data_IF_075371288582
#
_entry.id   IF_075371288582
#
_cell.length_a   1.000
_cell.length_b   1.000
_cell.length_c   1.000
_cell.angle_alpha   90.00
_cell.angle_beta   90.00
_cell.angle_gamma   90.00
#
_symmetry.space_group_name_H-M   'P 1'
#
loop_
_entity.id
_entity.type
_entity.pdbx_description
1 polymer ?
#
# COMPACT_ATOMS: atom_id res chain seq x y z
N UNK A 1 40.01 -29.35 34.35
CA UNK A 1 39.36 -28.88 33.29
C UNK A 1 38.36 -27.62 33.80
N UNK A 2 38.53 -26.82 33.67
CA UNK A 2 37.98 -25.74 32.40
C UNK A 2 36.87 -25.01 32.77
N UNK A 3 36.44 -24.32 33.52
CA UNK A 3 35.20 -23.50 33.54
C UNK A 3 35.02 -23.04 32.59
N UNK A 4 35.76 -21.94 31.49
CA UNK A 4 35.54 -21.50 30.17
C UNK A 4 35.06 -22.14 29.31
N UNK A 5 34.85 -23.70 29.75
CA UNK A 5 34.04 -24.48 28.57
C UNK A 5 32.50 -24.64 29.30
N UNK A 6 32.93 -25.14 30.59
CA UNK A 6 31.31 -25.44 31.11
C UNK A 6 30.57 -24.14 31.22
N UNK A 7 30.84 -22.62 31.02
CA UNK A 7 29.98 -21.68 31.35
C UNK A 7 29.45 -21.18 30.16
N UNK A 8 30.10 -21.16 29.15
CA UNK A 8 29.32 -20.96 27.66
C UNK A 8 28.67 -21.57 27.38
N UNK A 9 28.87 -23.08 27.51
CA UNK A 9 27.82 -24.39 27.44
C UNK A 9 26.64 -23.96 28.05
N UNK A 10 26.50 -23.67 29.60
CA UNK A 10 24.87 -23.47 29.79
C UNK A 10 24.43 -22.58 29.38
N UNK A 11 25.16 -21.30 28.99
CA UNK A 11 24.82 -20.20 28.56
C UNK A 11 24.00 -20.80 27.37
N UNK A 12 24.52 -21.17 26.34
CA UNK A 12 24.20 -21.68 25.24
C UNK A 12 22.81 -23.06 25.30
N UNK A 13 22.76 -24.05 25.71
CA UNK A 13 21.42 -24.61 26.06
C UNK A 13 20.69 -23.98 27.07
N UNK A 14 21.09 -22.44 27.90
CA UNK A 14 19.44 -22.24 28.57
C UNK A 14 18.84 -20.86 27.16
N UNK A 15 19.84 -20.67 26.34
CA UNK A 15 19.53 -19.98 25.17
C UNK A 15 18.32 -20.51 24.28
N UNK A 16 18.83 -22.46 24.17
CA UNK A 16 18.33 -22.96 23.53
C UNK A 16 16.84 -23.60 23.66
N UNK A 17 16.89 -23.63 25.01
CA UNK A 17 15.55 -24.05 25.97
C UNK A 17 14.43 -22.88 25.91
N UNK A 18 15.02 -21.89 26.15
CA UNK A 18 14.33 -20.59 26.10
C UNK A 18 13.81 -20.48 25.11
N UNK A 19 14.29 -20.48 23.67
CA UNK A 19 14.04 -20.53 22.36
C UNK A 19 12.97 -21.44 22.14
N UNK A 20 13.08 -22.78 22.19
CA UNK A 20 12.28 -24.06 22.30
C UNK A 20 10.95 -23.34 23.31
N UNK A 21 11.24 -23.06 24.41
CA UNK A 21 9.86 -22.48 24.88
C UNK A 21 8.97 -21.45 23.95
N UNK A 22 9.64 -20.50 23.92
CA UNK A 22 9.03 -19.20 23.23
C UNK A 22 7.95 -20.08 22.28
N UNK A 23 9.02 -20.76 21.24
CA UNK A 23 8.46 -21.22 20.15
C UNK A 23 7.68 -22.11 20.41
N UNK A 24 7.36 -22.90 21.58
CA UNK A 24 5.89 -23.63 21.98
C UNK A 24 4.30 -22.68 21.68
N UNK A 25 4.66 -21.61 22.53
CA UNK A 25 3.84 -20.41 22.72
C UNK A 25 3.59 -19.92 21.74
N UNK A 26 4.63 -19.12 20.77
CA UNK A 26 3.98 -18.36 20.16
C UNK A 26 4.02 -18.80 18.16
N UNK A 27 4.21 -20.43 18.00
CA UNK A 27 4.31 -20.86 17.04
C UNK A 27 2.59 -21.05 16.96
N UNK A 28 1.69 -20.96 16.06
CA UNK A 28 0.85 -21.72 15.72
C UNK A 28 0.54 -23.40 15.30
N UNK A 29 -0.11 -24.10 16.41
CA UNK A 29 -0.47 -25.67 15.42
C UNK A 29 -0.31 -26.16 14.32
N UNK A 30 -0.73 -25.05 13.33
CA UNK A 30 -0.91 -25.59 12.31
C UNK A 30 -0.33 -24.62 11.18
N UNK A 31 0.97 -24.01 12.04
CA UNK A 31 2.14 -23.64 10.89
C UNK A 31 3.32 -24.80 10.80
N UNK A 32 3.35 -25.30 9.63
CA UNK A 32 4.17 -26.22 8.97
C UNK A 32 4.44 -25.95 7.49
N UNK A 33 5.08 -27.42 7.06
CA UNK A 33 4.98 -27.41 5.80
C UNK A 33 3.77 -27.85 5.08
N UNK A 34 3.03 -27.71 4.18
CA UNK A 34 1.83 -27.95 3.40
C UNK A 34 1.78 -28.52 2.15
N UNK A 35 0.57 -28.77 1.40
CA UNK A 35 0.89 -30.33 0.63
C UNK A 35 1.66 -29.06 -0.96
N UNK A 36 1.93 -28.12 -0.84
CA UNK A 36 2.73 -27.46 -2.09
C UNK A 36 4.24 -27.45 -1.68
N UNK A 37 4.98 -28.24 -1.24
CA UNK A 37 6.12 -28.46 -0.80
C UNK A 37 6.84 -27.31 -0.15
N UNK A 38 8.30 -27.05 0.04
CA UNK A 38 8.75 -26.33 0.67
C UNK A 38 8.93 -24.69 0.19
N UNK A 39 8.49 -24.75 -0.89
CA UNK A 39 8.98 -23.33 -1.65
C UNK A 39 7.60 -22.46 -0.94
N UNK A 40 6.13 -23.01 -1.02
CA UNK A 40 5.02 -22.53 -1.36
C UNK A 40 4.36 -23.26 0.28
N UNK A 41 4.59 -24.41 0.73
CA UNK A 41 3.86 -24.85 2.06
C UNK A 41 4.22 -23.92 3.23
N UNK A 42 5.33 -23.46 3.75
CA UNK A 42 5.35 -23.17 4.80
C UNK A 42 4.98 -21.68 5.21
N UNK A 43 3.36 -22.33 5.93
CA UNK A 43 2.75 -20.79 6.81
C UNK A 43 1.72 -21.77 7.51
N UNK A 44 0.94 -20.82 8.25
CA UNK A 44 -0.40 -21.05 9.07
C UNK A 44 -1.62 -21.44 7.94
N UNK A 45 -2.03 -22.72 7.84
CA UNK A 45 -2.96 -23.20 7.80
C UNK A 45 -4.34 -22.31 7.66
N UNK A 46 -4.73 -22.15 8.69
CA UNK A 46 -5.72 -22.00 9.36
C UNK A 46 -6.33 -20.18 8.45
N UNK A 47 -4.64 -19.59 8.27
CA UNK A 47 -4.50 -18.45 7.90
C UNK A 47 -5.65 -18.25 6.25
N UNK A 48 -5.51 -19.60 5.58
CA UNK A 48 -6.39 -19.22 4.40
C UNK A 48 -7.93 -18.90 4.69
N UNK A 49 -8.17 -19.49 5.91
CA UNK A 49 -10.07 -19.25 6.20
C UNK A 49 -10.06 -18.18 6.34
N UNK A 50 -9.28 -17.73 7.29
CA UNK A 50 -8.62 -15.79 7.70
C UNK A 50 -9.29 -15.12 6.74
N UNK A 51 -8.02 -15.61 5.43
CA UNK A 51 -8.14 -14.40 4.52
C UNK A 51 -9.55 -14.20 3.24
N UNK A 52 -9.87 -15.83 3.39
CA UNK A 52 -11.17 -15.92 2.76
C UNK A 52 -12.44 -15.26 3.36
N UNK A 53 -11.92 -15.01 4.82
CA UNK A 53 -13.14 -14.58 5.63
C UNK A 53 -12.71 -13.18 5.53
N UNK A 54 -12.26 -12.14 5.77
CA UNK A 54 -11.29 -10.81 5.13
C UNK A 54 -12.16 -10.28 4.15
N UNK A 55 -13.01 -9.20 4.62
CA UNK A 55 -13.54 -8.05 4.18
C UNK A 55 -12.60 -6.98 3.31
N UNK A 56 -13.12 -7.60 1.87
CA UNK A 56 -12.26 -6.55 0.96
C UNK A 56 -12.81 -5.26 1.45
N UNK A 57 -11.93 -4.30 1.09
CA UNK A 57 -12.14 -2.98 1.61
C UNK A 57 -12.47 -2.44 0.78
N UNK A 58 -11.38 -2.15 -0.45
CA UNK A 58 -11.46 -1.83 -1.98
C UNK A 58 -12.05 -2.01 -2.59
N UNK A 59 -12.72 -1.19 -3.63
CA UNK A 59 -14.07 -1.76 -4.57
C UNK A 59 -13.78 -1.85 -5.87
N UNK A 60 -12.43 -1.08 -6.18
CA UNK A 60 -11.72 -0.61 -7.23
C UNK A 60 -12.61 0.60 -8.36
N UNK A 61 -11.91 1.28 -9.34
CA UNK A 61 -12.75 1.75 -10.27
C UNK A 61 -14.13 1.26 -10.69
N UNK A 62 -14.11 0.25 -11.24
CA UNK A 62 -15.57 -0.50 -11.90
C UNK A 62 -16.68 -0.35 -10.57
N UNK A 63 -16.42 -0.37 -9.72
CA UNK A 63 -17.31 -0.12 -8.49
C UNK A 63 -18.03 1.43 -9.20
N UNK A 64 -16.60 2.20 -8.47
CA UNK A 64 -16.81 3.68 -8.39
C UNK A 64 -17.61 3.97 -10.19
N UNK A 65 -17.69 3.71 -11.32
CA UNK A 65 -18.32 3.99 -12.60
C UNK A 65 -19.57 3.63 -12.34
N UNK A 66 -20.11 3.23 -11.73
CA UNK A 66 -21.82 2.64 -11.84
C UNK A 66 -22.68 4.02 -11.45
N UNK A 67 -22.23 5.07 -10.58
CA UNK A 67 -22.64 5.98 -9.89
C UNK A 67 -21.70 7.18 -10.05
N UNK A 68 -20.58 7.01 -10.96
CA UNK A 68 -19.55 7.89 -10.81
C UNK A 68 -18.97 8.39 -12.41
N UNK A 69 -19.47 7.43 -13.53
CA UNK A 69 -19.58 7.77 -14.90
C UNK A 69 -18.77 8.82 -15.25
N UNK A 70 -19.28 10.19 -15.70
CA UNK A 70 -18.70 11.30 -16.09
C UNK A 70 -17.05 11.56 -15.51
N UNK A 71 -17.15 11.38 -14.29
CA UNK A 71 -15.51 11.14 -13.45
C UNK A 71 -14.97 10.30 -13.66
N UNK A 72 -15.30 9.40 -13.96
CA UNK A 72 -14.59 7.90 -14.30
C UNK A 72 -13.76 8.09 -15.85
N UNK A 73 -14.80 8.63 -16.50
CA UNK A 73 -14.29 9.08 -18.01
C UNK A 73 -13.69 10.32 -18.45
N UNK A 74 -14.18 11.14 -16.87
CA UNK A 74 -12.65 12.28 -17.39
C UNK A 74 -11.32 12.10 -17.59
N UNK A 75 -11.32 11.18 -16.16
CA UNK A 75 -10.13 10.05 -15.52
C UNK A 75 -9.69 9.56 -16.83
N UNK A 76 -10.45 8.63 -17.18
CA UNK A 76 -9.75 7.95 -18.26
C UNK A 76 -9.21 8.48 -20.05
N UNK A 77 -9.65 9.86 -19.63
CA UNK A 77 -9.30 10.54 -21.18
C UNK A 77 -8.11 11.17 -20.60
N UNK A 78 -7.10 10.87 -19.64
CA UNK A 78 -6.33 12.03 -18.68
C UNK A 78 -4.66 11.25 -18.40
N UNK A 79 -3.58 11.81 -18.41
CA UNK A 79 -2.87 10.90 -18.00
C UNK A 79 -2.59 9.73 -16.42
N UNK A 80 -4.08 10.38 -15.53
CA UNK A 80 -4.25 9.60 -14.60
C UNK A 80 -4.90 8.84 -14.75
N UNK A 81 -5.13 7.99 -15.66
CA UNK A 81 -6.50 6.66 -16.14
C UNK A 81 -5.77 5.36 -15.37
N UNK A 82 -4.65 5.83 -15.28
CA UNK A 82 -4.06 4.23 -14.62
C UNK A 82 -4.24 4.39 -12.86
N UNK A 83 -4.40 5.47 -12.58
CA UNK A 83 -4.54 5.49 -10.99
C UNK A 83 -6.20 5.74 -10.51
N UNK A 84 -6.01 4.47 -9.30
CA UNK A 84 -7.45 4.17 -8.66
C UNK A 84 -8.03 4.87 -8.14
N UNK A 85 -9.33 4.58 -7.78
CA UNK A 85 -10.24 6.20 -7.68
C UNK A 85 -9.73 6.25 -5.93
N UNK A 86 -9.62 4.85 -5.29
CA UNK A 86 -9.01 4.95 -3.98
C UNK A 86 -7.93 5.00 -3.43
N UNK A 87 -6.67 5.42 -4.41
CA UNK A 87 -5.64 5.48 -4.36
C UNK A 87 -5.65 7.40 -3.61
N UNK A 88 -6.61 8.41 -4.03
CA UNK A 88 -6.55 9.23 -3.92
C UNK A 88 -7.93 9.39 -2.22
N UNK A 89 -9.02 8.89 -3.05
CA UNK A 89 -10.64 8.86 -1.99
C UNK A 89 -10.66 7.74 -0.58
N UNK A 90 -9.53 6.76 -0.56
CA UNK A 90 -9.66 6.15 0.36
C UNK A 90 -10.40 4.82 -0.10
N UNK A 91 -10.80 3.41 1.01
CA UNK A 91 -11.11 2.42 0.82
C UNK A 91 -12.88 2.79 0.57
N UNK A 92 -13.76 1.98 -0.44
CA UNK A 92 -15.26 2.51 -0.35
C UNK A 92 -15.72 1.39 0.29
N UNK A 93 -15.45 1.16 1.63
CA UNK A 93 -16.03 -0.19 1.99
C UNK A 93 -16.89 0.71 2.81
N UNK A 94 -18.64 -0.29 2.64
CA UNK A 94 -19.81 0.12 2.82
C UNK A 94 -20.05 1.73 2.40
N UNK A 95 -19.55 2.43 1.48
CA UNK A 95 -20.38 3.55 0.58
C UNK A 95 -21.16 2.68 -0.50
N UNK A 96 -22.02 3.48 -0.90
CA UNK A 96 -22.49 4.74 -0.70
C UNK A 96 -23.01 4.62 1.13
N UNK A 97 -23.44 3.38 1.75
CA UNK A 97 -24.59 3.66 3.03
C UNK A 97 -23.73 4.06 4.17
N UNK A 98 -22.96 3.77 4.41
CA UNK A 98 -21.56 4.36 5.65
C UNK A 98 -19.93 4.14 4.97
N UNK A 99 -19.08 4.71 4.62
CA UNK A 99 -19.69 6.30 4.66
C UNK A 99 -20.07 6.93 3.61
N UNK A 100 -21.17 7.86 3.51
CA UNK A 100 -21.99 8.45 2.43
C UNK A 100 -20.95 9.28 1.42
N UNK A 101 -19.87 9.61 1.97
CA UNK A 101 -18.74 10.00 1.03
C UNK A 101 -17.43 9.85 1.67
N UNK A 102 -16.38 9.72 0.83
CA UNK A 102 -15.12 8.79 0.97
C UNK A 102 -14.10 9.62 1.47
N UNK A 103 -13.26 9.42 2.43
CA UNK A 103 -11.89 10.49 2.97
C UNK A 103 -11.14 10.87 1.52
N UNK A 104 -10.95 11.83 1.40
CA UNK A 104 -9.63 12.26 0.43
C UNK A 104 -8.73 13.28 0.55
N UNK A 105 -7.76 12.30 0.04
CA UNK A 105 -6.34 12.81 0.66
C UNK A 105 -6.12 13.80 -0.87
N UNK A 106 -5.99 15.50 0.08
CA UNK A 106 -5.40 16.81 -0.92
C UNK A 106 -4.35 16.95 -1.11
N UNK A 107 -3.09 16.18 0.69
CA UNK A 107 -1.82 16.54 0.44
C UNK A 107 -1.15 16.71 -0.47
N UNK A 108 -0.40 17.86 -0.52
CA UNK A 108 0.78 18.04 -1.47
C UNK A 108 1.84 17.03 -1.36
N UNK A 109 2.14 16.42 -0.63
CA UNK A 109 3.05 14.88 -0.54
C UNK A 109 2.55 13.67 -1.39
N UNK A 110 1.02 13.55 -1.88
CA UNK A 110 0.14 12.60 -2.69
C UNK A 110 1.26 12.64 -3.72
N UNK A 111 0.59 14.10 -4.60
CA UNK A 111 0.92 14.59 -6.00
C UNK A 111 2.34 14.66 -6.24
N UNK A 112 3.38 14.58 -4.83
CA UNK A 112 4.77 14.91 -5.36
C UNK A 112 5.25 13.68 -5.40
N UNK A 113 5.02 12.24 -4.67
CA UNK A 113 5.31 10.91 -5.62
C UNK A 113 5.78 11.07 -6.92
N UNK A 114 4.65 11.35 -7.50
CA UNK A 114 4.78 11.46 -8.99
C UNK A 114 5.05 12.67 -9.76
N UNK A 115 4.65 13.63 -9.33
CA UNK A 115 4.94 15.55 -9.80
C UNK A 115 6.47 15.73 -9.17
N UNK A 116 7.57 15.41 -8.57
CA UNK A 116 8.73 16.19 -7.93
C UNK A 116 9.15 16.11 -9.11
N UNK A 117 10.20 16.93 -9.52
CA UNK A 117 11.30 17.17 -10.37
C UNK A 117 12.23 16.06 -10.47
N UNK A 118 12.78 15.18 -11.01
CA UNK A 118 13.83 14.41 -11.02
C UNK A 118 14.76 15.18 -11.99
N UNK A 119 15.82 14.94 -12.15
CA UNK A 119 17.07 15.46 -12.35
C UNK A 119 17.77 14.36 -13.76
N UNK A 120 17.57 13.07 -12.78
CA UNK A 120 17.97 12.27 -13.85
C UNK A 120 16.53 11.48 -15.05
N UNK A 121 16.91 11.56 -16.34
CA UNK A 121 16.12 11.35 -17.21
C UNK A 121 15.54 9.46 -17.68
N UNK A 122 16.95 8.81 -16.80
CA UNK A 122 16.88 7.16 -17.26
C UNK A 122 15.58 6.34 -16.97
N UNK A 123 14.95 7.06 -16.16
CA UNK A 123 13.13 6.20 -15.74
C UNK A 123 12.29 6.11 -16.40
N UNK A 124 11.43 5.23 -16.78
CA UNK A 124 10.00 6.21 -16.90
C UNK A 124 9.32 7.14 -15.89
N UNK A 125 9.39 7.30 -14.83
CA UNK A 125 9.21 8.24 -13.53
C UNK A 125 9.90 9.54 -14.14
N UNK A 126 11.00 9.97 -14.78
CA UNK A 126 11.32 10.90 -15.57
C UNK A 126 10.49 11.73 -16.49
N UNK A 127 9.74 10.55 -17.42
CA UNK A 127 8.61 11.12 -18.16
C UNK A 127 7.90 11.93 -17.69
N UNK A 128 7.13 11.94 -16.63
CA UNK A 128 5.80 12.71 -15.85
C UNK A 128 6.69 14.36 -15.67
N UNK A 129 5.79 15.17 -15.92
CA UNK A 129 6.41 16.98 -15.89
C UNK A 129 6.27 16.70 -14.37
N UNK A 130 7.46 17.08 -13.84
CA UNK A 130 8.39 16.97 -12.37
C UNK A 130 7.92 18.61 -12.13
N UNK A 131 7.50 19.08 -11.15
CA UNK A 131 7.78 20.62 -10.22
C UNK A 131 9.08 20.53 -9.47
N UNK A 132 9.40 21.62 -9.12
CA UNK A 132 10.39 21.52 -7.56
C UNK A 132 9.19 22.24 -6.66
N UNK A 133 9.15 21.58 -5.39
CA UNK A 133 8.11 21.74 -4.45
C UNK A 133 8.56 23.01 -3.94
N UNK A 134 9.65 23.18 -3.31
CA UNK A 134 9.99 24.76 -2.74
C UNK A 134 9.37 26.21 -3.31
N UNK A 135 9.70 25.73 -4.63
CA UNK A 135 9.42 27.30 -5.28
C UNK A 135 7.59 26.99 -6.20
N UNK A 136 7.45 25.71 -6.32
CA UNK A 136 6.31 25.74 -6.79
C UNK A 136 5.05 26.16 -6.23
N UNK A 137 4.70 27.15 -5.59
CA UNK A 137 3.29 27.62 -4.37
C UNK A 137 3.53 26.87 -3.09
N UNK A 138 4.66 27.07 -2.85
CA UNK A 138 5.14 25.76 -1.37
C UNK A 138 3.86 25.70 -0.45
N UNK A 139 2.92 27.08 -0.01
CA UNK A 139 1.99 26.98 0.51
C UNK A 139 0.56 26.69 0.55
N UNK A 140 0.49 26.50 -0.77
CA UNK A 140 -1.20 25.95 -1.71
C UNK A 140 -1.03 24.25 -1.77
N UNK A 141 -2.30 23.61 -1.66
CA UNK A 141 -2.63 22.68 -2.13
C UNK A 141 -2.61 22.50 -3.90
N UNK A 142 -2.37 21.22 -4.35
CA UNK A 142 -1.77 21.33 -5.75
C UNK A 142 -3.34 21.42 -6.46
N UNK A 143 -4.51 20.84 -5.69
CA UNK A 143 -5.53 20.45 -6.09
C UNK A 143 -6.76 21.96 -6.11
N UNK A 144 -6.01 23.07 -5.48
CA UNK A 144 -6.61 24.17 -5.65
C UNK A 144 -6.34 25.14 -7.21
N UNK A 145 -5.76 24.66 -7.73
CA UNK A 145 -5.13 25.05 -9.37
C UNK A 145 -5.04 23.69 -9.96
N UNK A 146 -5.44 22.88 -9.68
CA UNK A 146 -5.03 21.39 -10.84
C UNK A 146 -5.85 20.71 -10.42
N UNK A 147 -6.93 20.14 -11.31
CA UNK A 147 -7.82 19.45 -11.40
C UNK A 147 -7.91 17.56 -11.70
N UNK A 148 -7.52 16.70 -10.62
CA UNK A 148 -6.68 15.93 -10.60
C UNK A 148 -7.59 14.83 -11.84
N UNK A 149 -8.84 14.39 -11.55
CA UNK A 149 -9.22 13.86 -12.46
C UNK A 149 -9.20 14.15 -13.95
N UNK A 150 -8.40 15.11 -14.93
CA UNK A 150 -8.33 15.19 -15.67
C UNK A 150 -7.00 17.24 -15.93
N UNK A 151 -5.85 16.36 -15.40
CA UNK A 151 -5.04 17.43 -15.11
C UNK A 151 -4.89 18.09 -16.51
N UNK A 152 -5.00 17.51 -17.48
CA UNK A 152 -4.75 18.73 -19.26
C UNK A 152 -5.63 19.48 -19.53
N UNK A 153 -6.86 19.57 -18.41
CA UNK A 153 -7.92 20.49 -18.75
C UNK A 153 -7.40 22.05 -18.31
N UNK A 154 -6.16 21.89 -17.45
CA UNK A 154 -6.07 22.98 -17.26
C UNK A 154 -4.36 23.83 -17.77
N UNK A 155 -4.03 22.73 -18.89
CA UNK A 155 -3.01 23.13 -19.60
C UNK A 155 -3.11 23.42 -21.12
N UNK A 156 -4.51 23.51 -21.26
CA UNK A 156 -4.91 23.48 -22.48
C UNK A 156 -5.76 24.87 -23.02
N UNK A 157 -4.52 25.82 -22.52
CA UNK A 157 -5.07 26.84 -23.45
C UNK A 157 -3.28 27.18 -24.03
#
# INVERSE_FOLDING_TARGET
MKNHVWRPLYVALCIVALILIVRVVAVPKDFGVHDRGYMYGWYRLGNEKEWRNFKVKYKTSAYCMSCHSDIYEDLQRSPHARIMCEDCHGPALGHPDDPPTLTINRERKLCLRCHSYLPYKTSGRGKIRGVDPDTHNPEAECVLCHYPHNPVKEGSK
#
